data_IF_256793934011
#
_entry.id   IF_256793934011
#
_cell.length_a   1.000
_cell.length_b   1.000
_cell.length_c   1.000
_cell.angle_alpha   90.00
_cell.angle_beta   90.00
_cell.angle_gamma   90.00
#
_symmetry.space_group_name_H-M   'P 1'
#
loop_
_entity.id
_entity.type
_entity.pdbx_description
1 polymer ?
#
# COMPACT_ATOMS: atom_id res chain seq x y z
N UNK A 1 -56.66 -30.01 17.59
CA UNK A 1 -55.64 -30.02 16.01
C UNK A 1 -56.01 -28.45 15.11
N UNK A 2 -54.87 -27.31 15.67
CA UNK A 2 -55.23 -26.38 14.93
C UNK A 2 -53.17 -26.08 14.37
N UNK A 3 -53.54 -26.06 13.07
CA UNK A 3 -51.88 -25.85 12.70
C UNK A 3 -51.87 -23.99 12.27
N UNK A 4 -50.26 -23.55 13.18
CA UNK A 4 -49.61 -22.49 12.92
C UNK A 4 -49.18 -22.87 11.82
N UNK A 5 -49.24 -22.14 10.47
CA UNK A 5 -48.69 -21.84 9.60
C UNK A 5 -47.84 -20.85 9.86
N UNK A 6 -46.52 -20.83 10.12
CA UNK A 6 -45.73 -19.28 9.46
C UNK A 6 -44.79 -19.48 8.35
N UNK A 7 -45.28 -18.11 7.61
CA UNK A 7 -44.62 -18.27 6.40
C UNK A 7 -43.72 -16.88 7.23
N UNK A 8 -42.63 -16.87 7.32
CA UNK A 8 -41.40 -16.39 7.56
C UNK A 8 -40.79 -15.57 6.00
N UNK A 9 -41.18 -14.34 5.48
CA UNK A 9 -41.15 -13.96 4.36
C UNK A 9 -39.93 -12.72 5.09
N UNK A 10 -38.77 -13.37 5.00
CA UNK A 10 -37.46 -12.53 5.03
C UNK A 10 -37.79 -11.22 3.65
N UNK A 11 -37.89 -10.18 4.04
CA UNK A 11 -37.53 -8.86 3.01
C UNK A 11 -36.09 -8.38 3.43
N UNK A 12 -35.71 -8.79 2.66
CA UNK A 12 -33.97 -8.09 2.36
C UNK A 12 -34.09 -6.91 1.48
N UNK A 13 -34.44 -6.01 2.47
CA UNK A 13 -34.24 -4.59 2.45
C UNK A 13 -32.77 -4.40 1.63
N UNK A 14 -32.61 -4.82 0.44
CA UNK A 14 -31.39 -3.76 0.10
C UNK A 14 -31.51 -2.67 0.09
N UNK A 15 -30.85 -2.33 1.19
CA UNK A 15 -30.59 -0.52 1.02
C UNK A 15 -29.71 -0.17 0.36
N UNK A 16 -29.49 0.42 -0.89
CA UNK A 16 -28.68 0.60 -1.62
C UNK A 16 -27.87 2.09 -0.60
N UNK A 17 -26.80 1.32 -0.48
CA UNK A 17 -25.86 2.36 -0.38
C UNK A 17 -25.61 3.48 -1.16
N UNK A 18 -25.56 5.10 -0.53
CA UNK A 18 -25.71 5.95 -1.28
C UNK A 18 -24.23 5.90 -1.67
N UNK A 19 -23.54 6.44 -3.25
CA UNK A 19 -22.45 6.61 -3.24
C UNK A 19 -21.62 7.75 -2.61
N UNK A 20 -20.54 7.23 -2.52
CA UNK A 20 -20.03 8.41 -1.66
C UNK A 20 -19.61 9.77 -2.30
N UNK A 21 -19.92 9.60 -3.84
CA UNK A 21 -20.08 11.07 -4.56
C UNK A 21 -18.34 11.03 -5.15
N UNK A 22 -17.81 10.20 -5.04
CA UNK A 22 -16.53 10.73 -5.42
C UNK A 22 -16.08 10.19 -7.37
N UNK A 23 -15.70 11.55 -7.83
CA UNK A 23 -15.55 10.60 -9.15
C UNK A 23 -14.22 11.12 -9.72
N UNK A 24 -13.64 10.21 -10.58
CA UNK A 24 -12.65 10.29 -11.55
C UNK A 24 -12.35 11.03 -12.61
N UNK A 25 -11.73 12.29 -12.70
CA UNK A 25 -11.28 12.65 -13.56
C UNK A 25 -10.45 13.31 -14.65
N UNK A 26 -10.45 13.33 -15.60
CA UNK A 26 -9.22 13.04 -16.70
C UNK A 26 -8.32 14.41 -16.19
N UNK A 27 -7.12 14.67 -15.91
CA UNK A 27 -6.24 15.54 -16.10
C UNK A 27 -5.92 16.00 -17.22
N UNK A 28 -6.05 16.94 -18.17
CA UNK A 28 -5.43 17.53 -19.62
C UNK A 28 -3.86 17.25 -19.51
N UNK A 29 -3.22 16.51 -20.01
CA UNK A 29 -2.31 16.03 -19.56
C UNK A 29 -2.27 14.54 -20.71
N UNK A 30 -2.14 15.09 -22.47
CA UNK A 30 -1.95 14.10 -23.26
C UNK A 30 -0.55 13.46 -22.91
N UNK A 31 -0.76 11.91 -23.14
CA UNK A 31 0.53 10.87 -23.17
C UNK A 31 1.44 10.96 -22.24
N UNK A 32 1.43 11.23 -21.39
CA UNK A 32 2.41 12.11 -20.56
C UNK A 32 2.42 10.88 -18.80
N UNK A 33 2.04 10.03 -18.65
CA UNK A 33 2.68 9.52 -17.64
C UNK A 33 2.84 7.85 -17.68
N UNK A 34 4.12 7.64 -17.39
CA UNK A 34 4.79 6.14 -17.27
C UNK A 34 4.85 6.11 -15.78
N UNK A 35 5.17 6.98 -14.76
CA UNK A 35 5.59 6.67 -13.49
C UNK A 35 4.81 8.02 -12.54
N UNK A 36 4.30 7.82 -11.58
CA UNK A 36 3.85 8.60 -10.92
C UNK A 36 4.86 8.56 -9.05
N UNK A 37 5.27 9.42 -8.78
CA UNK A 37 6.52 9.50 -7.40
C UNK A 37 6.08 10.75 -6.50
N UNK A 38 5.48 10.53 -5.10
CA UNK A 38 5.37 11.53 -4.82
C UNK A 38 6.57 12.33 -4.47
N UNK A 39 6.71 13.95 -4.23
CA UNK A 39 7.35 14.65 -4.36
C UNK A 39 8.62 14.38 -3.36
N UNK A 40 9.58 14.54 -3.48
CA UNK A 40 10.66 14.39 -1.82
C UNK A 40 10.25 15.73 -1.10
N UNK A 41 9.73 17.08 -1.84
CA UNK A 41 9.40 18.24 -1.46
C UNK A 41 7.99 18.18 -0.26
N UNK A 42 7.47 17.17 -0.53
CA UNK A 42 6.43 16.87 0.49
C UNK A 42 5.19 15.98 -0.22
N UNK A 43 3.94 15.76 0.62
CA UNK A 43 2.42 15.18 -0.07
C UNK A 43 1.38 16.45 -0.71
N UNK A 44 2.39 17.61 -0.84
CA UNK A 44 1.40 18.60 -1.39
C UNK A 44 2.10 18.27 -3.38
N UNK A 45 3.17 17.88 -3.90
CA UNK A 45 3.71 17.72 -5.17
C UNK A 45 4.00 16.29 -5.42
N UNK A 46 3.66 15.92 -7.08
CA UNK A 46 3.68 14.83 -7.72
C UNK A 46 4.80 14.87 -8.63
N UNK A 47 5.66 13.86 -8.77
CA UNK A 47 6.35 13.62 -9.82
C UNK A 47 5.82 13.09 -10.91
N UNK A 48 5.74 13.39 -12.09
CA UNK A 48 5.05 12.92 -12.97
C UNK A 48 5.97 12.38 -14.23
N UNK A 49 6.76 11.14 -14.35
CA UNK A 49 7.40 11.27 -15.47
C UNK A 49 6.76 10.71 -16.80
N UNK A 50 6.85 11.32 -17.91
CA UNK A 50 6.63 11.21 -18.99
C UNK A 50 7.16 10.15 -19.83
N UNK A 51 6.07 9.70 -21.29
CA UNK A 51 6.65 8.82 -21.81
C UNK A 51 7.82 9.46 -22.51
N UNK A 52 8.38 10.56 -22.84
CA UNK A 52 9.27 11.32 -23.28
C UNK A 52 10.28 11.78 -22.33
N UNK A 53 10.44 10.94 -21.54
CA UNK A 53 11.40 11.16 -20.34
C UNK A 53 11.10 12.65 -19.41
N UNK A 54 10.24 13.46 -20.16
CA UNK A 54 10.26 14.64 -19.24
C UNK A 54 9.71 14.50 -17.39
N UNK A 55 10.10 15.85 -16.91
CA UNK A 55 9.64 15.61 -15.57
C UNK A 55 8.62 16.65 -15.59
N UNK A 56 7.25 16.36 -14.99
CA UNK A 56 6.56 17.39 -14.20
C UNK A 56 6.01 17.49 -13.52
N UNK A 57 6.25 18.99 -12.67
CA UNK A 57 5.90 18.99 -10.79
C UNK A 57 4.04 18.73 -10.99
N UNK A 58 3.43 18.09 -10.66
CA UNK A 58 1.77 18.82 -10.16
C UNK A 58 1.56 19.07 -8.26
N UNK A 59 1.12 19.66 -8.43
CA UNK A 59 0.67 20.26 -7.24
C UNK A 59 -0.34 21.12 -7.25
N UNK A 60 -1.14 20.40 -5.90
CA UNK A 60 -2.53 21.40 -5.21
C UNK A 60 -2.88 22.44 -4.48
N UNK A 61 -2.37 23.94 -5.47
CA UNK A 61 -2.80 24.87 -4.98
C UNK A 61 -3.65 25.92 -5.10
N UNK A 62 -4.63 26.85 -4.85
CA UNK A 62 -5.40 27.69 -4.80
C UNK A 62 -6.74 27.23 -5.46
N UNK A 63 -6.77 26.12 -4.78
CA UNK A 63 -8.15 24.60 -4.56
C UNK A 63 -8.05 24.27 -6.18
N UNK A 64 -6.90 24.01 -6.20
CA UNK A 64 -7.08 23.78 -7.69
C UNK A 64 -5.38 22.77 -8.08
N UNK A 65 -5.70 21.65 -9.42
CA UNK A 65 -4.35 21.28 -9.51
C UNK A 65 -3.41 22.21 -10.28
N UNK A 66 -2.86 22.42 -9.89
CA UNK A 66 -1.40 23.12 -10.56
C UNK A 66 -0.10 22.18 -11.39
N UNK A 67 0.10 22.84 -12.81
CA UNK A 67 1.03 22.14 -13.32
C UNK A 67 2.36 22.69 -13.53
N UNK A 68 3.36 22.54 -13.62
CA UNK A 68 5.08 23.26 -13.70
C UNK A 68 5.77 22.15 -14.26
N UNK A 69 6.58 22.27 -15.25
CA UNK A 69 7.05 21.55 -16.08
C UNK A 69 8.44 22.25 -15.86
N UNK A 70 9.32 20.94 -15.25
CA UNK A 70 10.95 21.50 -15.22
C UNK A 70 11.72 20.89 -15.92
N UNK A 71 12.90 21.60 -16.49
CA UNK A 71 14.12 20.98 -17.09
C UNK A 71 14.63 20.07 -16.06
N UNK A 72 14.87 18.34 -17.24
CA UNK A 72 15.67 17.59 -16.22
C UNK A 72 16.54 17.70 -15.16
N UNK A 73 17.26 18.73 -14.92
CA UNK A 73 18.66 19.09 -14.47
C UNK A 73 18.22 19.86 -12.98
N UNK A 74 16.96 19.62 -12.62
CA UNK A 74 16.73 20.78 -11.58
C UNK A 74 16.35 19.95 -9.98
N UNK A 75 16.29 18.72 -10.79
CA UNK A 75 15.34 18.11 -9.50
C UNK A 75 16.53 17.19 -9.26
N UNK A 76 17.35 18.07 -8.01
CA UNK A 76 18.23 17.40 -6.44
C UNK A 76 17.25 16.26 -6.13
N UNK A 77 17.02 14.74 -5.70
CA UNK A 77 16.36 14.03 -4.81
C UNK A 77 17.05 14.74 -3.29
N UNK A 78 15.62 15.23 -2.38
CA UNK A 78 15.69 15.67 -0.96
C UNK A 78 17.06 15.06 -0.27
N UNK A 79 17.47 16.17 0.35
CA UNK A 79 18.57 15.46 1.13
C UNK A 79 18.57 14.18 1.97
N UNK A 80 18.32 13.02 1.62
CA UNK A 80 18.13 11.59 2.85
C UNK A 80 19.13 11.21 2.72
N UNK A 81 19.82 11.29 4.05
CA UNK A 81 21.03 10.78 4.15
C UNK A 81 21.72 9.63 3.56
N UNK A 82 22.50 9.02 2.67
CA UNK A 82 22.71 8.37 1.56
C UNK A 82 22.53 6.74 2.53
N UNK A 83 21.92 5.92 1.13
CA UNK A 83 21.35 4.50 2.10
C UNK A 83 22.86 3.73 2.92
N UNK A 84 21.95 3.06 3.49
CA UNK A 84 22.86 1.92 4.25
C UNK A 84 23.77 1.27 2.90
N UNK A 85 25.08 1.39 3.92
CA UNK A 85 26.04 -0.07 2.96
C UNK A 85 25.33 -1.29 3.01
N UNK A 86 25.57 -1.75 1.74
CA UNK A 86 24.60 -3.46 0.96
C UNK A 86 23.29 -3.30 1.50
N UNK A 87 22.70 -2.22 0.89
CA UNK A 87 21.05 -1.83 0.52
C UNK A 87 21.16 -2.27 -0.44
N UNK A 88 20.16 -3.07 -0.81
CA UNK A 88 19.22 -3.50 -1.92
C UNK A 88 18.86 -2.20 -3.31
N UNK A 89 19.33 -2.76 -4.39
CA UNK A 89 18.60 -2.38 -5.34
C UNK A 89 16.98 -1.24 -5.57
N UNK A 90 16.98 -0.04 -5.54
CA UNK A 90 15.81 0.45 -5.59
C UNK A 90 14.97 0.61 -3.97
N UNK A 91 15.74 0.54 -2.72
CA UNK A 91 14.55 0.13 -1.90
C UNK A 91 14.91 1.60 -0.99
N UNK A 92 14.14 2.21 -0.72
CA UNK A 92 13.24 3.10 0.42
C UNK A 92 13.49 3.01 2.09
N UNK A 93 13.49 4.25 2.53
CA UNK A 93 13.59 3.97 4.00
C UNK A 93 12.13 3.90 4.01
N UNK A 94 11.93 3.00 4.81
CA UNK A 94 10.58 3.13 6.06
C UNK A 94 10.97 3.95 7.18
N UNK A 95 9.90 5.22 7.67
CA UNK A 95 10.20 6.20 8.83
C UNK A 95 8.96 5.66 9.46
N UNK A 96 9.37 6.20 10.70
CA UNK A 96 8.15 5.94 11.97
C UNK A 96 8.08 7.55 12.42
N UNK A 97 6.65 7.85 12.96
CA UNK A 97 6.66 8.87 13.68
C UNK A 97 6.91 8.66 14.86
N UNK A 98 7.43 8.22 15.59
CA UNK A 98 7.79 7.38 16.80
C UNK A 98 9.27 6.98 16.97
N UNK A 99 9.52 5.98 17.22
CA UNK A 99 10.63 5.22 18.05
C UNK A 99 11.37 5.02 16.77
N UNK A 100 11.04 4.84 15.57
CA UNK A 100 12.20 4.39 14.36
C UNK A 100 12.97 5.88 13.57
N UNK A 101 13.78 5.79 13.42
CA UNK A 101 14.16 7.21 12.41
C UNK A 101 14.32 6.54 10.75
N UNK A 102 14.65 5.31 10.92
CA UNK A 102 14.60 4.80 9.04
C UNK A 102 14.89 3.18 9.35
N UNK A 103 14.32 2.17 8.82
CA UNK A 103 14.33 0.97 8.21
C UNK A 103 14.82 0.73 6.75
N UNK A 104 15.69 -0.40 6.38
CA UNK A 104 16.10 -0.51 5.18
C UNK A 104 16.55 -1.86 5.12
N UNK A 105 16.07 -2.49 4.18
CA UNK A 105 16.31 -3.81 3.07
C UNK A 105 17.71 -3.81 2.77
N UNK A 106 18.44 -4.53 3.60
CA UNK A 106 19.87 -4.97 3.25
C UNK A 106 20.34 -6.32 2.98
N UNK A 107 21.74 -6.23 2.58
CA UNK A 107 22.28 -7.30 2.27
C UNK A 107 21.82 -8.17 0.96
N UNK A 108 22.24 -7.77 -0.28
CA UNK A 108 21.26 -8.16 -1.42
C UNK A 108 21.80 -9.63 -1.40
N UNK A 109 20.87 -10.34 -2.03
CA UNK A 109 21.00 -11.66 -2.32
C UNK A 109 20.34 -12.41 -3.47
N UNK A 110 20.54 -13.09 -4.07
CA UNK A 110 19.99 -13.98 -5.35
C UNK A 110 19.65 -14.98 -4.85
N UNK A 111 19.02 -15.83 -3.85
CA UNK A 111 18.71 -16.88 -3.13
C UNK A 111 17.07 -16.63 -3.91
N UNK A 112 16.59 -16.22 -3.83
CA UNK A 112 15.31 -16.35 -4.25
C UNK A 112 15.23 -15.43 -5.84
N UNK A 113 13.97 -16.27 -6.36
CA UNK A 113 14.14 -15.95 -8.21
C UNK A 113 13.15 -15.54 -8.42
N UNK A 114 12.31 -15.11 -7.58
CA UNK A 114 10.93 -14.51 -8.52
C UNK A 114 10.41 -13.56 -9.20
N UNK A 115 11.32 -12.79 -8.75
CA UNK A 115 11.75 -11.46 -9.77
C UNK A 115 10.71 -10.50 -9.61
N UNK A 116 9.53 -10.36 -8.42
CA UNK A 116 8.32 -10.09 -9.13
C UNK A 116 8.74 -8.03 -8.79
N UNK A 117 9.35 -7.57 -8.00
CA UNK A 117 9.98 -6.42 -8.16
C UNK A 117 11.03 -5.47 -8.99
N UNK A 118 10.84 -6.07 -10.34
CA UNK A 118 12.06 -5.96 -11.57
C UNK A 118 13.24 -6.15 -11.29
N UNK A 119 14.11 -6.71 -10.36
CA UNK A 119 15.13 -7.93 -10.95
C UNK A 119 15.12 -8.68 -9.92
N UNK A 120 15.89 -9.59 -9.63
CA UNK A 120 15.88 -10.97 -8.70
C UNK A 120 16.89 -10.74 -7.67
N UNK A 121 16.68 -9.64 -7.39
CA UNK A 121 18.17 -9.34 -6.15
C UNK A 121 17.00 -8.96 -5.04
N UNK A 122 16.85 -10.11 -3.77
CA UNK A 122 16.09 -9.46 -2.66
C UNK A 122 16.83 -9.41 -1.49
N UNK A 123 16.07 -9.29 -0.41
CA UNK A 123 17.23 -8.63 1.07
C UNK A 123 17.05 -9.77 1.76
N UNK A 124 18.61 -10.14 2.17
CA UNK A 124 18.83 -10.72 3.21
C UNK A 124 18.38 -10.68 4.72
N UNK A 125 18.11 -9.14 5.12
CA UNK A 125 18.20 -8.35 6.32
C UNK A 125 17.36 -7.19 6.35
N UNK A 126 16.76 -6.84 7.63
CA UNK A 126 16.36 -5.57 7.96
C UNK A 126 17.21 -4.78 8.80
N UNK A 127 17.45 -3.55 8.47
CA UNK A 127 18.42 -2.96 9.32
C UNK A 127 17.34 -1.68 10.01
N UNK A 128 16.98 -1.07 11.13
CA UNK A 128 16.36 -0.44 11.92
C UNK A 128 17.48 0.71 12.39
N UNK A 129 17.10 1.76 12.27
CA UNK A 129 17.98 2.92 12.96
C UNK A 129 16.72 3.34 14.33
N UNK A 130 17.09 3.39 15.04
CA UNK A 130 16.35 4.05 16.09
C UNK A 130 16.31 5.68 16.36
N UNK A 131 15.56 6.94 16.77
CA UNK A 131 15.71 7.92 16.80
C UNK A 131 16.58 8.44 17.88
N UNK A 132 16.71 7.25 19.12
CA UNK A 132 17.91 7.77 19.87
C UNK A 132 19.31 7.12 19.65
N UNK A 133 18.90 6.92 18.32
CA UNK A 133 20.71 6.26 17.10
C UNK A 133 20.99 5.36 17.63
N UNK A 134 20.57 4.61 18.12
CA UNK A 134 21.36 2.93 18.22
C UNK A 134 20.25 2.52 16.90
N UNK A 135 21.58 1.34 16.66
CA UNK A 135 20.78 0.30 15.30
C UNK A 135 21.00 -0.87 15.67
N UNK A 136 19.83 -1.67 14.93
CA UNK A 136 19.82 -3.21 14.99
C UNK A 136 19.62 -3.94 13.45
N UNK A 137 20.21 -4.76 13.50
CA UNK A 137 19.75 -5.78 11.54
C UNK A 137 19.39 -7.18 12.29
N UNK A 138 18.50 -7.41 11.55
CA UNK A 138 17.86 -8.91 11.49
C UNK A 138 17.84 -9.53 9.94
N UNK A 139 18.49 -10.51 10.85
CA UNK A 139 18.84 -11.37 9.26
C UNK A 139 18.29 -12.52 8.98
N UNK A 140 18.00 -12.85 7.93
CA UNK A 140 16.86 -13.69 7.78
C UNK A 140 17.65 -15.04 7.44
N UNK A 141 17.62 -16.59 7.64
CA UNK A 141 17.88 -17.23 7.16
C UNK A 141 17.77 -17.73 5.96
N UNK A 142 19.06 -18.48 5.54
CA UNK A 142 18.98 -18.34 4.04
C UNK A 142 17.45 -19.02 3.46
N UNK A 143 17.03 -19.71 3.98
CA UNK A 143 15.92 -20.56 2.80
C UNK A 143 14.78 -19.14 2.98
N UNK A 144 14.89 -17.88 3.66
CA UNK A 144 13.65 -16.64 3.18
C UNK A 144 14.69 -15.36 2.76
N UNK A 145 13.87 -15.20 2.06
CA UNK A 145 14.12 -13.04 1.66
C UNK A 145 12.98 -12.66 1.73
N UNK A 146 13.34 -10.86 2.64
CA UNK A 146 12.74 -10.10 2.61
C UNK A 146 12.08 -9.57 0.93
N UNK A 147 10.79 -10.24 0.30
CA UNK A 147 10.42 -9.82 -1.15
C UNK A 147 9.92 -8.14 -0.84
N UNK A 148 10.55 -7.43 -0.73
CA UNK A 148 9.90 -6.23 -0.81
C UNK A 148 10.98 -4.82 -1.03
N UNK A 149 10.62 -3.53 -1.31
CA UNK A 149 11.67 -2.59 -1.37
C UNK A 149 11.57 -1.56 -0.41
N UNK A 150 10.88 -1.47 0.26
CA UNK A 150 9.93 0.04 1.55
C UNK A 150 9.11 -0.82 2.67
N UNK A 151 9.89 -0.74 3.93
CA UNK A 151 9.51 -1.13 5.05
C UNK A 151 8.34 -0.32 5.32
N UNK A 152 7.43 -0.88 5.58
CA UNK A 152 5.83 0.40 5.90
C UNK A 152 6.48 0.32 7.86
N UNK A 153 6.33 1.72 8.25
CA UNK A 153 6.34 1.89 9.67
C UNK A 153 5.88 2.60 10.26
N UNK A 154 4.72 2.29 11.18
CA UNK A 154 3.81 2.96 11.66
C UNK A 154 3.32 2.14 13.41
N UNK A 155 3.16 2.98 14.03
CA UNK A 155 2.39 2.32 15.51
C UNK A 155 1.13 2.04 15.03
N UNK A 156 1.63 0.55 15.61
CA UNK A 156 -0.35 0.11 15.03
C UNK A 156 -1.11 -0.55 16.17
N UNK A 157 -0.20 -0.83 17.17
CA UNK A 157 -1.00 -1.07 18.27
C UNK A 157 -0.96 -0.05 19.26
N UNK A 158 -0.82 1.29 19.04
CA UNK A 158 -1.17 2.56 20.02
C UNK A 158 -0.50 2.31 21.22
N UNK A 159 0.36 2.04 21.40
CA UNK A 159 1.51 1.83 22.57
C UNK A 159 2.45 3.24 22.51
N UNK A 160 2.89 3.88 21.57
CA UNK A 160 3.97 4.82 21.19
C UNK A 160 5.20 4.55 20.71
N UNK A 161 5.71 3.36 20.30
CA UNK A 161 6.36 2.47 19.32
C UNK A 161 6.16 2.33 18.02
N UNK A 162 7.48 2.60 17.03
CA UNK A 162 6.85 2.14 16.00
C UNK A 162 7.06 0.74 15.94
N UNK A 163 6.36 -0.11 14.98
CA UNK A 163 6.36 -1.56 14.50
C UNK A 163 6.99 -0.94 12.96
N UNK A 164 7.50 -2.23 12.44
CA UNK A 164 8.07 -2.46 11.02
C UNK A 164 6.93 -4.10 10.56
N UNK A 165 6.54 -3.55 9.25
CA UNK A 165 5.84 -4.35 8.67
C UNK A 165 6.50 -4.61 7.44
N UNK A 166 7.08 -5.75 7.14
CA UNK A 166 7.51 -5.99 5.52
C UNK A 166 6.98 -7.64 5.45
N UNK A 167 7.69 -7.81 4.29
CA UNK A 167 7.13 -9.72 3.51
C UNK A 167 8.24 -10.12 3.20
N UNK A 168 8.18 -11.80 4.02
CA UNK A 168 9.16 -12.60 3.87
C UNK A 168 8.85 -13.42 3.00
N UNK A 169 9.52 -13.90 2.25
CA UNK A 169 9.32 -15.04 1.45
C UNK A 169 9.98 -15.89 1.47
N UNK A 170 9.38 -17.15 1.26
CA UNK A 170 10.17 -18.71 1.58
C UNK A 170 9.61 -19.41 -0.30
N UNK A 171 10.99 -19.89 -0.81
CA UNK A 171 10.17 -20.35 -2.20
C UNK A 171 9.38 -21.69 -2.11
N UNK A 172 8.61 -22.53 -1.08
CA UNK A 172 7.78 -23.55 -0.99
C UNK A 172 7.00 -23.18 -0.76
N UNK A 173 6.49 -21.71 0.39
CA UNK A 173 5.86 -21.70 1.05
C UNK A 173 5.29 -20.05 0.56
N UNK A 174 6.12 -19.57 -0.26
CA UNK A 174 5.35 -18.08 -0.54
C UNK A 174 5.70 -17.26 0.50
N UNK A 175 5.57 -16.04 -0.01
CA UNK A 175 5.25 -14.81 0.99
C UNK A 175 4.51 -14.78 2.29
N UNK A 176 4.39 -14.60 3.24
CA UNK A 176 4.21 -13.52 4.35
C UNK A 176 4.16 -12.67 5.16
N UNK A 177 3.32 -11.46 5.79
CA UNK A 177 3.71 -10.67 5.93
C UNK A 177 4.17 -10.89 7.71
N UNK A 178 5.49 -10.28 7.88
CA UNK A 178 6.00 -10.39 8.93
C UNK A 178 5.96 -8.21 9.94
N UNK A 179 6.03 -8.71 11.08
CA UNK A 179 6.01 -7.40 11.88
C UNK A 179 6.94 -7.97 12.65
N UNK A 180 8.10 -6.86 12.88
CA UNK A 180 9.77 -6.47 13.87
C UNK A 180 8.70 -4.99 14.60
N UNK A 181 9.49 -5.16 16.22
CA UNK A 181 9.31 -4.04 17.16
C UNK A 181 11.27 -3.99 17.42
N UNK A 182 11.37 -2.86 17.83
CA UNK A 182 12.53 -2.53 18.35
C UNK A 182 12.83 -2.13 19.61
N UNK A 183 13.52 -2.66 20.52
CA UNK A 183 13.26 -2.02 21.95
C UNK A 183 14.32 -2.41 22.63
N UNK A 184 14.62 -1.86 24.13
CA UNK A 184 15.80 -2.39 24.81
C UNK A 184 16.93 -3.41 24.45
N UNK A 185 16.39 -4.55 24.47
CA UNK A 185 16.88 -5.93 23.78
C UNK A 185 17.35 -5.79 22.23
N UNK A 186 16.85 -5.29 21.36
CA UNK A 186 17.27 -5.52 19.67
C UNK A 186 15.94 -5.24 19.13
N UNK A 187 15.94 -5.38 17.71
CA UNK A 187 15.43 -6.00 16.51
C UNK A 187 14.27 -7.55 17.02
N UNK A 188 13.50 -7.95 17.12
CA UNK A 188 12.79 -8.64 17.45
C UNK A 188 11.58 -8.70 16.17
N UNK A 189 11.84 -9.76 15.42
CA UNK A 189 10.30 -10.73 14.86
C UNK A 189 9.15 -10.63 16.28
N UNK A 190 8.53 -9.93 15.94
CA UNK A 190 6.77 -10.11 16.47
C UNK A 190 6.05 -11.34 16.46
N UNK A 191 5.41 -10.76 15.30
CA UNK A 191 4.24 -11.82 14.72
C UNK A 191 4.40 -12.10 13.23
N UNK A 192 4.07 -13.06 12.44
CA UNK A 192 4.01 -13.09 10.91
C UNK A 192 2.26 -13.49 10.73
N UNK A 193 2.01 -13.49 9.38
CA UNK A 193 0.75 -14.09 8.79
C UNK A 193 1.04 -15.51 8.67
N UNK A 194 -0.02 -16.77 8.76
CA UNK A 194 0.26 -17.83 7.63
C UNK A 194 0.74 -17.47 6.50
N UNK A 195 1.61 -18.26 5.88
CA UNK A 195 2.07 -18.21 4.29
C UNK A 195 1.24 -18.26 3.80
N UNK A 196 1.21 -17.42 2.33
CA UNK A 196 0.23 -17.39 0.99
C UNK A 196 0.09 -19.02 0.28
N UNK A 197 1.10 -19.90 0.64
CA UNK A 197 0.81 -21.29 0.47
C UNK A 197 1.02 -22.05 -1.08
N UNK A 198 1.48 -20.99 -1.67
CA UNK A 198 1.69 -20.96 -2.93
C UNK A 198 3.49 -20.70 -3.70
N UNK A 199 4.09 -21.43 -4.29
CA UNK A 199 5.63 -20.98 -4.37
C UNK A 199 5.43 -19.69 -5.07
N UNK A 200 6.36 -18.87 -4.92
CA UNK A 200 6.57 -17.86 -5.93
C UNK A 200 5.52 -16.69 -5.46
N UNK A 201 4.62 -16.83 -4.65
CA UNK A 201 3.32 -15.97 -4.83
C UNK A 201 3.25 -15.11 -3.54
N UNK A 202 2.69 -13.78 -3.28
CA UNK A 202 2.89 -12.28 -2.86
C UNK A 202 2.43 -11.85 -2.05
N UNK A 203 2.94 -10.81 -1.62
CA UNK A 203 1.52 -9.85 -0.54
C UNK A 203 2.09 -8.95 -1.02
N UNK A 204 1.27 -8.02 -0.93
CA UNK A 204 1.34 -6.31 -0.87
C UNK A 204 0.62 -5.50 0.14
N UNK A 205 1.35 -4.93 1.11
CA UNK A 205 0.44 -4.12 2.03
C UNK A 205 -0.01 -2.80 1.37
N UNK A 206 -1.05 -2.26 1.46
CA UNK A 206 -1.97 -1.18 1.27
C UNK A 206 -2.29 0.16 1.93
N UNK A 207 -2.30 -0.47 3.58
CA UNK A 207 -1.29 0.15 4.78
C UNK A 207 -2.40 -0.01 5.86
N UNK A 208 -1.85 0.56 6.83
CA UNK A 208 -2.68 0.36 8.40
C UNK A 208 -3.29 1.62 8.99
N UNK A 209 -4.14 1.26 9.54
CA UNK A 209 -5.32 2.12 9.92
C UNK A 209 -6.33 0.85 11.02
N UNK A 210 -7.26 1.83 12.14
CA UNK A 210 -8.48 1.04 12.34
C UNK A 210 -9.42 1.08 11.46
N UNK A 211 -9.44 0.47 10.86
CA UNK A 211 -10.96 -0.29 9.26
C UNK A 211 -11.80 -0.49 9.64
N UNK A 212 -12.01 -0.88 11.25
CA UNK A 212 -13.80 -1.18 11.51
C UNK A 212 -14.40 -0.27 12.58
N UNK A 213 -13.40 0.50 12.95
CA UNK A 213 -13.62 1.32 14.14
C UNK A 213 -13.84 1.10 16.17
N UNK A 214 -12.72 0.13 15.72
CA UNK A 214 -12.87 -0.65 17.13
C UNK A 214 -12.30 -0.19 17.92
N UNK A 215 -10.74 0.89 17.65
CA UNK A 215 -9.95 1.57 18.26
C UNK A 215 -8.51 0.56 18.67
N UNK A 216 -8.54 -0.10 17.64
CA UNK A 216 -7.58 -1.49 17.59
C UNK A 216 -6.66 -1.39 15.73
N UNK A 217 -5.59 -0.92 15.82
CA UNK A 217 -4.70 -1.36 14.45
C UNK A 217 -4.79 -2.30 13.73
N UNK A 218 -5.38 -2.09 12.23
CA UNK A 218 -5.26 -3.26 11.16
C UNK A 218 -4.58 -2.71 10.25
N UNK A 219 -4.54 -3.72 9.69
CA UNK A 219 -3.33 -3.75 7.87
C UNK A 219 -4.21 -4.12 6.93
N UNK A 220 -4.26 -3.42 5.95
CA UNK A 220 -5.02 -3.54 5.32
C UNK A 220 -3.92 -4.31 4.13
N UNK A 221 -4.18 -5.67 3.41
CA UNK A 221 -3.44 -6.41 2.27
C UNK A 221 -3.96 -7.11 1.25
N UNK A 222 -3.15 -6.77 0.21
CA UNK A 222 -4.14 -7.91 -1.01
C UNK A 222 -2.71 -8.76 -1.30
N UNK A 223 -3.04 -9.91 -0.94
CA UNK A 223 -2.62 -11.50 -1.33
C UNK A 223 -2.77 -11.93 -2.51
N UNK A 224 -1.63 -12.11 -3.05
CA UNK A 224 -1.64 -12.91 -4.21
C UNK A 224 -2.12 -11.71 -5.81
N UNK A 225 -1.87 -10.82 -5.32
CA UNK A 225 -1.95 -9.66 -6.56
C UNK A 225 -2.41 -9.43 -8.06
N UNK A 226 -1.31 -11.04 -8.21
CA UNK A 226 -1.28 -11.09 -9.83
C UNK A 226 -2.44 -12.50 -10.34
N UNK A 227 -2.04 -13.23 -8.88
CA UNK A 227 -3.30 -14.54 -9.36
C UNK A 227 -4.37 -14.54 -8.30
N UNK A 228 -4.38 -14.71 -7.36
CA UNK A 228 -6.07 -14.36 -6.27
C UNK A 228 -6.40 -13.71 -6.13
N UNK A 229 -6.04 -12.41 -5.99
CA UNK A 229 -6.53 -11.01 -6.04
C UNK A 229 -7.24 -10.57 -5.11
N UNK A 230 -6.85 -11.14 -3.47
CA UNK A 230 -7.66 -11.41 -2.14
C UNK A 230 -7.15 -9.51 -1.37
N UNK A 231 -7.94 -9.15 -1.20
CA UNK A 231 -8.29 -8.18 -0.11
C UNK A 231 -8.41 -9.06 1.33
N UNK A 232 -7.49 -8.70 2.42
CA UNK A 232 -7.22 -9.43 3.24
C UNK A 232 -7.18 -7.88 4.44
N UNK A 233 -8.03 -8.17 5.44
CA UNK A 233 -8.19 -6.94 7.10
C UNK A 233 -7.25 -8.01 7.83
N UNK A 234 -6.07 -7.20 8.45
CA UNK A 234 -5.83 -8.40 9.45
C UNK A 234 -5.52 -7.14 11.09
N UNK A 235 -5.97 -7.57 12.00
CA UNK A 235 -5.99 -6.82 12.78
C UNK A 235 -4.56 -6.94 13.85
N UNK A 236 -3.85 -6.34 14.38
CA UNK A 236 -3.02 -6.40 15.16
C UNK A 236 -3.44 -6.07 16.84
N UNK A 237 -2.95 -6.92 17.54
CA UNK A 237 -2.95 -6.63 19.02
C UNK A 237 -1.85 -6.74 19.78
N UNK A 238 -0.95 -6.14 19.10
CA UNK A 238 0.96 -6.19 19.94
C UNK A 238 1.10 -6.95 19.75
N UNK A 239 0.78 -8.79 19.42
CA UNK A 239 0.93 -10.30 19.37
C UNK A 239 0.85 -10.53 18.59
N UNK A 240 -0.35 -10.49 18.20
CA UNK A 240 -1.35 -11.38 17.14
C UNK A 240 -1.55 -11.09 15.86
N UNK A 241 -1.79 -11.92 14.76
CA UNK A 241 -2.41 -10.90 13.26
C UNK A 241 -3.61 -12.13 13.70
N UNK A 242 -4.79 -11.65 13.67
CA UNK A 242 -6.40 -12.37 13.30
C UNK A 242 -6.69 -11.70 11.94
N UNK A 243 -6.76 -12.30 10.67
CA UNK A 243 -7.91 -11.78 9.15
C UNK A 243 -8.96 -11.73 9.80
N UNK A 244 -9.42 -10.35 10.18
CA UNK A 244 -11.06 -10.11 10.45
C UNK A 244 -11.88 -9.92 9.21
N UNK A 245 -11.14 -9.90 7.95
CA UNK A 245 -12.16 -10.15 6.67
C UNK A 245 -11.78 -9.63 5.67
N UNK A 246 -12.34 -9.20 4.52
CA UNK A 246 -11.98 -8.73 3.26
C UNK A 246 -13.09 -9.16 2.19
N UNK A 247 -12.05 -9.45 0.63
CA UNK A 247 -13.09 -9.45 0.09
C UNK A 247 -12.18 -10.18 -1.26
N UNK A 248 -12.46 -10.37 -2.43
CA UNK A 248 -11.97 -10.38 -3.56
C UNK A 248 -12.28 -9.68 -4.79
N UNK A 249 -11.05 -9.76 -5.82
CA UNK A 249 -10.90 -9.35 -7.22
C UNK A 249 -10.41 -7.72 -6.94
N UNK A 250 -9.29 -7.77 -6.15
CA UNK A 250 -8.20 -6.50 -5.92
C UNK A 250 -7.17 -6.51 -6.49
N UNK A 251 -6.28 -6.07 -7.38
CA UNK A 251 -5.01 -6.25 -7.54
C UNK A 251 -4.66 -4.39 -7.68
N UNK A 252 -3.31 -4.57 -6.83
CA UNK A 252 -2.38 -3.66 -6.11
C UNK A 252 -0.93 -3.85 -6.94
N UNK A 253 -0.80 -4.58 -7.97
CA UNK A 253 0.73 -4.45 -8.46
C UNK A 253 0.92 -5.21 -9.54
N UNK A 254 1.50 -4.61 -10.63
CA UNK A 254 1.93 -4.98 -11.96
C UNK A 254 3.20 -5.85 -12.05
N UNK A 255 3.15 -7.16 -12.35
CA UNK A 255 4.78 -7.91 -12.21
C UNK A 255 5.88 -7.20 -12.72
N UNK A 256 6.87 -7.31 -11.68
CA UNK A 256 8.07 -6.47 -12.38
C UNK A 256 8.28 -4.91 -11.84
N UNK A 257 7.22 -4.69 -11.57
CA UNK A 257 6.97 -2.87 -11.27
C UNK A 257 8.07 -3.01 -10.11
N UNK A 258 8.37 -1.71 -9.52
CA UNK A 258 9.01 -1.06 -7.98
C UNK A 258 7.44 -0.35 -8.04
N UNK A 259 6.76 -0.14 -7.97
CA UNK A 259 5.81 0.56 -7.67
C UNK A 259 5.10 -0.56 -6.28
N UNK A 260 4.94 -0.14 -5.74
CA UNK A 260 4.61 -0.39 -4.11
C UNK A 260 3.26 0.28 -3.37
N UNK A 261 2.70 1.16 -4.17
CA UNK A 261 1.16 2.37 -3.61
C UNK A 261 0.52 2.34 -4.69
N UNK A 262 0.42 1.10 -5.28
CA UNK A 262 -1.07 0.97 -6.73
C UNK A 262 -2.43 0.81 -5.85
N UNK A 263 -2.53 1.56 -4.72
CA UNK A 263 -3.61 1.37 -4.01
C UNK A 263 -3.24 2.77 -2.31
N UNK A 264 -4.23 3.31 -2.26
CA UNK A 264 -4.35 4.18 -1.21
C UNK A 264 -5.50 4.57 -0.17
N UNK A 265 -5.33 5.02 1.06
CA UNK A 265 -6.79 4.96 1.85
C UNK A 265 -6.97 6.90 1.80
N UNK A 266 -8.26 6.91 1.69
CA UNK A 266 -9.32 7.78 2.56
C UNK A 266 -9.81 8.28 3.17
N UNK A 267 -10.70 8.82 3.90
CA UNK A 267 -12.11 9.19 4.41
C UNK A 267 -12.62 9.50 3.44
N UNK A 268 -13.33 8.33 2.75
CA UNK A 268 -13.98 8.82 1.32
C UNK A 268 -15.71 9.41 1.91
N UNK A 269 -15.98 9.09 3.18
CA UNK A 269 -17.63 9.36 3.18
C UNK A 269 -17.64 9.79 4.30
N UNK A 270 -16.52 10.51 4.94
CA UNK A 270 -16.68 11.55 6.22
C UNK A 270 -17.42 11.00 7.07
N UNK A 271 -16.81 9.74 7.33
CA UNK A 271 -17.30 9.05 9.13
C UNK A 271 -15.76 9.35 10.10
N UNK A 272 -14.70 9.51 9.74
CA UNK A 272 -13.75 10.12 10.33
C UNK A 272 -13.24 8.46 10.56
N UNK A 273 -13.06 7.10 9.62
CA UNK A 273 -12.17 5.99 9.43
C UNK A 273 -11.70 6.10 7.64
N UNK A 274 -10.86 5.06 7.82
CA UNK A 274 -9.99 5.37 6.60
C UNK A 274 -10.76 4.44 5.54
N UNK A 275 -10.88 5.11 4.36
CA UNK A 275 -11.44 3.65 3.36
C UNK A 275 -10.02 3.49 2.16
N UNK A 276 -10.04 2.07 1.51
CA UNK A 276 -9.55 1.34 0.64
C UNK A 276 -9.99 2.38 -0.85
N UNK A 277 -8.86 2.95 -1.03
CA UNK A 277 -8.90 3.22 -2.73
C UNK A 277 -8.32 2.00 -3.53
N UNK A 278 -8.86 1.23 -4.10
CA UNK A 278 -7.63 -0.36 -4.73
C UNK A 278 -8.39 -0.46 -6.27
N UNK A 279 -7.46 -0.40 -7.22
CA UNK A 279 -7.46 -1.43 -8.53
C UNK A 279 -8.83 -2.72 -8.36
N UNK A 280 -9.53 -2.77 -9.43
CA UNK A 280 -10.52 -4.25 -9.66
C UNK A 280 -9.14 -5.46 -9.70
N UNK A 281 -9.25 -6.34 -10.27
CA UNK A 281 -8.48 -7.66 -10.44
C UNK A 281 -8.30 -7.56 -11.67
N UNK A 282 -8.75 -6.62 -13.22
CA UNK A 282 -8.38 -5.85 -14.50
C UNK A 282 -7.69 -4.66 -14.48
N UNK A 283 -7.54 -4.19 -13.45
CA UNK A 283 -7.46 -2.71 -12.66
C UNK A 283 -8.27 -1.73 -13.87
N UNK A 284 -9.48 -2.00 -14.55
CA UNK A 284 -10.23 -0.92 -15.16
C UNK A 284 -11.41 -0.58 -14.45
N UNK A 285 -11.40 -0.77 -12.78
CA UNK A 285 -12.50 0.10 -12.31
C UNK A 285 -11.59 0.57 -10.51
N UNK A 286 -11.67 1.69 -10.51
CA UNK A 286 -10.89 1.88 -9.52
C UNK A 286 -12.38 1.52 -7.92
N UNK A 287 -12.39 0.92 -7.21
CA UNK A 287 -12.67 0.92 -6.28
C UNK A 287 -12.52 1.45 -5.00
N UNK A 288 -13.22 2.29 -3.71
CA UNK A 288 -13.29 2.79 -3.18
C UNK A 288 -14.38 1.45 -2.23
N UNK A 289 -13.65 1.54 -0.83
CA UNK A 289 -14.54 -0.09 -0.14
C UNK A 289 -14.10 0.84 1.32
N UNK A 290 -15.22 0.57 1.79
CA UNK A 290 -14.93 0.54 3.64
C UNK A 290 -14.84 -0.83 4.19
N UNK A 291 -14.48 -0.58 5.47
CA UNK A 291 -14.28 -1.87 6.13
C UNK A 291 -15.18 -1.38 7.30
N UNK A 292 -15.75 -0.03 7.39
CA UNK A 292 -16.61 0.39 8.78
C UNK A 292 -17.78 -0.43 9.40
N UNK A 293 -17.49 -1.22 10.61
CA UNK A 293 -18.27 -1.92 11.58
C UNK A 293 -18.09 -3.16 10.99
N UNK A 294 -16.81 -3.73 10.52
CA UNK A 294 -16.38 -5.16 10.15
C UNK A 294 -16.66 -5.84 9.44
N UNK A 295 -17.31 -5.22 8.22
CA UNK A 295 -17.78 -5.84 7.13
C UNK A 295 -17.20 -4.68 5.91
N UNK A 296 -16.95 -5.29 4.75
CA UNK A 296 -16.27 -4.92 3.78
C UNK A 296 -17.72 -4.33 2.70
N UNK A 297 -17.84 -3.10 3.06
CA UNK A 297 -18.47 -2.25 1.75
C UNK A 297 -18.28 -1.17 0.71
N UNK A 298 -18.93 -1.57 -0.69
CA UNK A 298 -18.46 -0.86 -1.37
C UNK A 298 -19.41 0.90 -1.58
N UNK A 299 -17.91 1.80 -1.70
CA UNK A 299 -18.28 2.96 -1.47
C UNK A 299 -18.57 4.03 -2.69
N UNK A 300 -17.56 3.38 -3.89
CA UNK A 300 -17.62 3.48 -4.98
C UNK A 300 -16.76 2.65 -5.93
N UNK A 301 -17.55 2.69 -7.34
CA UNK A 301 -17.02 1.68 -8.35
C UNK A 301 -16.95 2.68 -9.34
N UNK A 302 -15.64 3.05 -9.80
CA UNK A 302 -15.59 3.73 -10.91
C UNK A 302 -14.56 3.09 -12.04
N UNK A 303 -15.71 2.99 -13.20
CA UNK A 303 -14.83 2.73 -14.93
C UNK A 303 -14.02 3.31 -14.99
N UNK A 304 -12.75 2.61 -15.84
CA UNK A 304 -12.04 3.68 -15.93
C UNK A 304 -11.33 3.50 -17.69
N UNK A 305 -11.38 3.89 -18.42
CA UNK A 305 -10.96 3.80 -19.83
C UNK A 305 -9.73 2.55 -20.13
N UNK A 306 -8.74 2.52 -19.18
CA UNK A 306 -7.39 1.40 -18.89
C UNK A 306 -7.22 1.39 -18.16
N UNK A 307 -6.28 0.04 -17.44
CA UNK A 307 -5.83 -0.31 -16.22
C UNK A 307 -5.14 0.72 -15.52
N UNK A 308 -5.26 0.86 -14.45
CA UNK A 308 -4.43 1.31 -13.41
C UNK A 308 -2.92 0.92 -13.92
N UNK A 309 -1.51 1.83 -14.50
CA UNK A 309 -0.24 1.57 -14.50
C UNK A 309 0.52 1.89 -13.41
N UNK A 310 -0.02 3.12 -12.67
CA UNK A 310 1.18 3.42 -11.93
C UNK A 310 0.36 3.63 -10.04
N UNK A 311 1.53 4.29 -9.29
CA UNK A 311 1.17 4.24 -8.21
C UNK A 311 -0.60 5.48 -8.13
N UNK A 312 -0.90 5.26 -7.18
CA UNK A 312 -1.91 6.38 -6.46
C UNK A 312 -1.82 7.16 -5.91
N UNK A 313 -1.10 7.99 -5.73
CA UNK A 313 -0.64 9.07 -4.69
C UNK A 313 -1.33 10.43 -4.33
N UNK A 314 -1.31 10.44 -2.88
CA UNK A 314 -2.32 11.97 -2.67
C UNK A 314 -2.06 13.44 -3.14
N UNK A 315 -2.13 14.28 -3.73
CA UNK A 315 -1.99 16.01 -4.22
C UNK A 315 -3.19 16.47 -3.30
N UNK A 316 -3.01 17.06 -2.36
CA UNK A 316 -3.52 17.73 -1.56
C UNK A 316 -4.94 16.68 -1.07
N UNK A 317 -6.12 17.57 -1.54
CA UNK A 317 -6.95 16.47 -0.80
C UNK A 317 -7.72 15.41 -1.87
N UNK A 318 -6.85 15.39 -3.49
CA UNK A 318 -7.12 14.61 -4.28
C UNK A 318 -5.90 13.17 -3.99
N UNK A 319 -6.71 12.32 -5.12
CA UNK A 319 -5.43 10.99 -5.40
C UNK A 319 -5.17 11.07 -6.77
N UNK A 320 -4.18 10.81 -7.61
CA UNK A 320 -3.52 10.78 -8.76
C UNK A 320 -3.02 9.72 -9.12
N UNK A 321 -3.25 9.20 -10.31
CA UNK A 321 -2.96 7.82 -10.67
C UNK A 321 -3.14 8.02 -12.48
N UNK A 322 -2.26 7.13 -12.66
CA UNK A 322 -2.21 7.09 -14.47
C UNK A 322 -2.75 5.87 -14.87
N UNK A 323 -3.32 5.44 -16.11
CA UNK A 323 -3.04 4.47 -17.13
C UNK A 323 -2.54 3.82 -17.63
N UNK A 324 -2.47 2.34 -18.50
CA UNK A 324 -1.66 2.33 -19.23
C UNK A 324 -2.26 2.96 -20.79
N UNK A 325 -3.04 3.67 -21.32
CA UNK A 325 -2.82 4.02 -22.61
C UNK A 325 -2.26 5.72 -21.91
N UNK A 326 -1.49 5.63 -21.14
CA UNK A 326 -1.35 7.15 -20.55
C UNK A 326 -1.93 7.93 -20.17
N UNK A 327 -3.32 8.04 -20.12
CA UNK A 327 -4.08 8.96 -19.45
C UNK A 327 -3.46 9.29 -18.15
N UNK A 328 -4.08 10.50 -17.16
CA UNK A 328 -4.26 10.69 -16.11
C UNK A 328 -5.07 11.02 -15.63
N UNK A 329 -5.49 10.97 -14.47
CA UNK A 329 -6.32 11.03 -13.70
C UNK A 329 -6.48 11.28 -11.49
N UNK A 330 -7.52 12.23 -11.77
CA UNK A 330 -7.49 12.70 -10.13
C UNK A 330 -8.66 12.17 -9.43
N UNK A 331 -8.48 11.39 -8.20
CA UNK A 331 -9.93 11.27 -7.61
C UNK A 331 -10.13 12.12 -6.36
N UNK A 332 -11.57 12.64 -6.19
CA UNK A 332 -12.14 13.13 -4.79
C UNK A 332 -13.14 14.05 -5.14
N UNK A 333 -13.37 14.65 -4.00
CA UNK A 333 -14.80 15.70 -3.95
C UNK A 333 -14.26 16.56 -4.52
N UNK A 334 -14.88 17.13 -5.42
CA UNK A 334 -14.77 18.79 -5.71
C UNK A 334 -15.54 19.87 -5.07
#
# INVERSE_FOLDING_TARGET
>A
MTRFSLSIIALLATTAIARAGIDASPIPLENTATVLAVSPEGRDAVLITTREDKQIHMAYADGKLQLRQENADGITHSEDAPPPAKTIPGARPGRGANTVESAWLTQPTKRYVHGILGDNVEAGALLVRLKDGRAFEYRLPETSVFEDIEPRVADLDGDGADEIVTIRSEPELGARMSIFRADANGLSLVVETPPVALPFDWILPVGAADFDGDGVGDIAVVISPHLRKLLRIYRFDGKTLENIGGGTGFSNHIPGSTTLTMGAMMDANHDGLADLVLPSADRRTLRVVSFAGGALQDLDNIPLPAPVATAIVPVGPLLVFGLENGALYSLGQE
#
